data_IF_638180051408
#
_entry.id   IF_638180051408
#
_cell.length_a   1.000
_cell.length_b   1.000
_cell.length_c   1.000
_cell.angle_alpha   90.00
_cell.angle_beta   90.00
_cell.angle_gamma   90.00
#
_symmetry.space_group_name_H-M   'P 1'
#
loop_
_entity.id
_entity.type
_entity.pdbx_description
1 polymer ?
#
# COMPACT_ATOMS: atom_id res chain seq x y z
N UNK A 1 0.97 14.03 -48.66
CA UNK A 1 -0.57 13.27 -48.23
C UNK A 1 -0.76 14.08 -46.95
N UNK A 2 -1.95 15.08 -46.63
CA UNK A 2 -2.37 15.34 -45.58
C UNK A 2 -2.64 14.61 -45.09
N UNK A 3 -2.45 14.41 -43.90
CA UNK A 3 -2.72 13.68 -42.25
C UNK A 3 -3.84 14.61 -42.38
N UNK A 4 -5.21 14.27 -42.48
CA UNK A 4 -6.00 15.08 -41.93
C UNK A 4 -6.44 14.65 -40.56
N UNK A 5 -6.54 15.88 -39.33
CA UNK A 5 -6.59 16.16 -38.29
C UNK A 5 -7.40 15.16 -37.59
N UNK A 6 -7.01 14.55 -36.25
CA UNK A 6 -8.03 13.54 -35.78
C UNK A 6 -9.29 14.62 -35.76
N UNK A 7 -10.36 14.06 -35.48
CA UNK A 7 -11.90 14.51 -35.16
C UNK A 7 -11.98 14.07 -33.38
N UNK A 8 -11.86 13.24 -32.99
CA UNK A 8 -11.06 12.74 -31.62
C UNK A 8 -10.86 13.88 -30.63
N UNK A 9 -11.67 14.26 -29.85
CA UNK A 9 -10.48 15.43 -28.25
C UNK A 9 -9.19 14.57 -28.25
N UNK A 10 -8.06 15.12 -28.06
CA UNK A 10 -7.17 14.56 -27.10
C UNK A 10 -6.62 13.63 -26.65
N UNK A 11 -7.61 13.88 -25.45
CA UNK A 11 -7.64 12.84 -24.75
C UNK A 11 -8.41 11.11 -24.69
N UNK A 12 -9.41 11.03 -26.09
CA UNK A 12 -9.66 10.15 -26.64
C UNK A 12 -9.06 9.68 -27.89
N UNK A 13 -7.87 10.79 -28.21
CA UNK A 13 -7.11 9.79 -29.36
C UNK A 13 -5.86 8.98 -28.34
N UNK A 14 -5.33 9.61 -27.04
CA UNK A 14 -4.43 8.93 -26.20
C UNK A 14 -5.58 7.46 -25.78
N UNK A 15 -6.66 7.61 -25.31
CA UNK A 15 -7.37 6.45 -24.60
C UNK A 15 -7.03 5.08 -25.96
N UNK A 16 -7.60 5.81 -27.20
CA UNK A 16 -8.01 5.17 -27.92
C UNK A 16 -6.09 4.39 -28.58
N UNK A 17 -5.12 5.09 -28.69
CA UNK A 17 -3.76 4.48 -28.74
C UNK A 17 -3.64 3.33 -28.05
N UNK A 18 -3.59 4.06 -26.71
CA UNK A 18 -3.26 2.76 -25.23
C UNK A 18 -4.21 1.50 -25.67
N UNK A 19 -5.78 1.60 -25.72
CA UNK A 19 -6.39 0.68 -25.50
C UNK A 19 -6.17 -0.05 -26.61
N UNK A 20 -5.98 -0.04 -27.85
CA UNK A 20 -5.77 -0.88 -28.81
C UNK A 20 -4.32 -1.48 -29.09
N UNK A 21 -3.38 -0.42 -28.29
CA UNK A 21 -1.85 -1.50 -28.00
C UNK A 21 -1.58 -2.16 -26.75
N UNK A 22 -2.77 -2.28 -26.01
CA UNK A 22 -2.93 -2.81 -25.10
C UNK A 22 -3.49 -4.41 -25.15
N UNK A 23 -4.26 -4.36 -26.17
CA UNK A 23 -4.96 -5.90 -27.26
C UNK A 23 -6.72 -5.55 -27.04
N UNK A 24 -7.01 -4.09 -26.96
CA UNK A 24 -8.58 -4.02 -26.56
C UNK A 24 -9.04 -3.85 -28.55
N UNK A 25 -10.09 -4.69 -28.76
CA UNK A 25 -10.47 -5.27 -29.98
C UNK A 25 -10.80 -4.29 -30.62
N UNK A 26 -11.00 -3.98 -32.17
CA UNK A 26 -11.49 -2.98 -32.78
C UNK A 26 -12.99 -2.87 -32.55
N UNK A 27 -13.51 -3.75 -32.33
CA UNK A 27 -14.67 -3.79 -31.95
C UNK A 27 -15.35 -3.24 -30.55
N UNK A 28 -14.65 -3.39 -29.46
CA UNK A 28 -14.82 -3.00 -28.54
C UNK A 28 -14.23 -1.90 -27.92
N UNK A 29 -13.13 -0.86 -29.06
CA UNK A 29 -12.67 0.01 -29.05
C UNK A 29 -14.10 1.04 -29.97
N UNK A 30 -14.28 0.91 -30.71
CA UNK A 30 -15.67 1.49 -31.22
C UNK A 30 -16.82 1.48 -30.63
N UNK A 31 -17.16 0.55 -29.89
CA UNK A 31 -18.56 0.42 -29.02
C UNK A 31 -18.35 1.44 -27.90
N UNK A 32 -16.96 1.85 -27.46
CA UNK A 32 -16.45 2.79 -26.17
C UNK A 32 -16.67 4.28 -26.89
N UNK A 33 -16.11 4.63 -28.09
CA UNK A 33 -16.49 5.64 -28.79
C UNK A 33 -17.81 6.00 -29.14
N UNK A 34 -18.42 5.22 -29.12
CA UNK A 34 -19.73 5.51 -29.77
C UNK A 34 -20.85 5.53 -28.31
N UNK A 35 -20.44 4.91 -27.89
CA UNK A 35 -20.68 5.19 -25.90
C UNK A 35 -20.85 6.31 -25.44
N UNK A 36 -19.39 7.00 -25.70
CA UNK A 36 -18.92 8.66 -25.63
C UNK A 36 -19.46 9.65 -26.04
N UNK A 37 -20.71 9.42 -27.48
CA UNK A 37 -21.08 10.05 -28.51
C UNK A 37 -20.23 10.51 -29.43
N UNK A 38 -19.53 9.37 -29.98
CA UNK A 38 -18.54 9.74 -31.37
C UNK A 38 -19.65 9.09 -32.45
N UNK A 39 -19.69 9.46 -33.48
CA UNK A 39 -20.32 8.80 -34.91
C UNK A 39 -19.84 7.52 -34.85
N UNK A 40 -20.57 6.85 -35.66
CA UNK A 40 -20.44 5.19 -35.34
C UNK A 40 -18.81 5.67 -36.39
N UNK A 41 -19.37 5.75 -38.06
CA UNK A 41 -18.30 6.06 -39.29
C UNK A 41 -17.04 6.31 -38.74
N UNK A 42 -17.09 8.34 -37.99
CA UNK A 42 -16.25 8.37 -37.16
C UNK A 42 -14.66 7.74 -36.54
N UNK A 43 -15.73 6.90 -35.89
CA UNK A 43 -15.13 5.69 -34.87
C UNK A 43 -14.28 4.71 -35.20
N UNK A 44 -14.94 4.45 -36.10
CA UNK A 44 -14.22 3.16 -37.40
C UNK A 44 -13.36 4.06 -37.65
N UNK A 45 -13.15 4.92 -38.19
CA UNK A 45 -12.53 6.06 -39.33
C UNK A 45 -10.81 6.01 -38.37
N UNK A 46 -10.79 6.56 -37.00
CA UNK A 46 -10.29 6.61 -36.52
C UNK A 46 -9.66 5.69 -35.72
N UNK A 47 -10.13 4.42 -35.51
CA UNK A 47 -9.73 3.22 -35.37
C UNK A 47 -8.44 2.88 -36.61
N UNK A 48 -9.17 2.36 -37.47
CA UNK A 48 -8.05 2.15 -38.68
C UNK A 48 -7.18 3.08 -39.20
N UNK A 49 -7.58 4.33 -38.56
CA UNK A 49 -6.36 5.26 -38.40
C UNK A 49 -5.19 5.07 -37.72
N UNK A 50 -5.63 4.76 -36.43
CA UNK A 50 -4.19 4.56 -35.53
C UNK A 50 -3.71 3.27 -35.64
N UNK A 51 -4.60 2.26 -36.54
CA UNK A 51 -3.58 0.90 -36.71
C UNK A 51 -2.94 1.20 -37.82
N UNK A 52 -2.93 1.98 -39.06
CA UNK A 52 -2.13 2.18 -39.59
C UNK A 52 -1.06 3.06 -39.78
N UNK A 53 -1.06 3.67 -38.43
CA UNK A 53 0.24 4.86 -38.21
C UNK A 53 1.26 3.93 -37.93
N UNK A 54 2.12 4.32 -38.11
CA UNK A 54 4.05 4.06 -38.13
C UNK A 54 4.11 3.61 -36.59
N UNK A 55 4.20 4.76 -35.88
CA UNK A 55 4.39 4.58 -34.41
C UNK A 55 3.34 3.86 -33.54
N UNK A 56 2.10 3.56 -33.81
CA UNK A 56 1.32 2.84 -33.55
C UNK A 56 2.14 1.30 -33.40
N UNK A 57 2.03 0.82 -34.23
CA UNK A 57 3.39 -0.27 -34.75
C UNK A 57 4.60 -0.49 -33.92
N UNK A 58 4.89 0.64 -33.11
CA UNK A 58 5.66 0.44 -31.96
C UNK A 58 5.25 0.19 -30.88
N UNK A 59 4.10 1.29 -30.54
CA UNK A 59 3.13 0.78 -29.42
C UNK A 59 2.59 -0.41 -29.10
N UNK A 60 2.16 -1.37 -30.29
CA UNK A 60 1.88 -2.71 -30.32
C UNK A 60 2.98 -3.58 -29.71
N UNK A 61 4.38 -3.54 -29.74
CA UNK A 61 5.09 -4.13 -29.46
C UNK A 61 5.67 -3.82 -28.39
N UNK A 62 5.26 -2.66 -27.68
CA UNK A 62 5.67 -2.49 -26.52
C UNK A 62 4.51 -3.22 -26.07
N UNK A 63 2.81 -2.94 -26.03
CA UNK A 63 1.77 -3.53 -25.69
C UNK A 63 1.96 -4.91 -25.50
N UNK A 64 2.65 -5.56 -26.32
CA UNK A 64 3.06 -6.97 -26.29
C UNK A 64 3.70 -7.39 -25.29
N UNK A 65 5.33 -6.83 -25.09
CA UNK A 65 6.03 -7.55 -24.38
C UNK A 65 5.27 -7.37 -22.55
N UNK A 66 4.44 -6.02 -22.25
CA UNK A 66 3.82 -6.10 -20.95
C UNK A 66 2.65 -7.35 -21.05
N UNK A 67 1.61 -6.96 -22.19
CA UNK A 67 1.37 -8.51 -22.01
C UNK A 67 1.93 -9.65 -21.87
N UNK A 68 3.05 -9.85 -21.98
CA UNK A 68 3.99 -11.17 -21.52
C UNK A 68 4.50 -11.34 -20.12
N UNK A 69 4.77 -9.90 -19.82
CA UNK A 69 4.92 -9.66 -17.94
C UNK A 69 4.01 -9.71 -17.60
N UNK A 70 2.53 -9.51 -17.78
CA UNK A 70 1.51 -9.85 -17.53
C UNK A 70 1.11 -11.53 -17.30
N UNK A 71 1.25 -11.99 -18.21
CA UNK A 71 1.15 -13.33 -18.66
C UNK A 71 2.24 -14.73 -17.18
N UNK A 72 3.04 -13.87 -17.36
CA UNK A 72 4.19 -14.12 -16.61
C UNK A 72 3.19 -14.21 -14.88
N UNK A 73 3.17 -12.93 -14.37
CA UNK A 73 2.34 -12.72 -13.65
C UNK A 73 1.09 -13.56 -13.23
N UNK A 74 0.39 -13.81 -14.37
CA UNK A 74 -1.25 -14.95 -14.39
C UNK A 74 -0.34 -16.08 -13.91
N UNK A 75 0.60 -16.99 -14.57
CA UNK A 75 0.91 -17.82 -13.51
C UNK A 75 1.59 -17.78 -12.03
N UNK A 76 1.78 -16.94 -11.62
CA UNK A 76 2.45 -16.90 -10.01
C UNK A 76 1.38 -16.66 -9.58
N UNK A 77 -0.41 -15.90 -10.06
CA UNK A 77 -1.48 -16.05 -9.59
C UNK A 77 -2.15 -17.57 -9.33
N UNK A 78 -1.67 -18.27 -10.59
CA UNK A 78 -2.38 -19.08 -10.82
C UNK A 78 -1.66 -20.37 -9.75
N UNK A 79 -0.04 -20.40 -9.50
CA UNK A 79 0.79 -21.02 -8.80
C UNK A 79 0.35 -20.62 -7.04
N UNK A 80 -0.27 -19.60 -6.86
CA UNK A 80 -0.44 -19.31 -5.35
C UNK A 80 -2.02 -19.60 -5.32
N UNK A 81 -2.51 -19.34 -6.18
CA UNK A 81 -3.81 -20.15 -5.91
C UNK A 81 -3.72 -21.76 -5.83
N UNK A 82 -3.08 -22.37 -6.16
CA UNK A 82 -3.24 -23.71 -6.42
C UNK A 82 -2.28 -24.38 -5.10
N UNK A 83 -1.51 -23.69 -4.49
CA UNK A 83 -0.63 -23.84 -3.42
C UNK A 83 -1.71 -23.29 -2.14
N UNK A 84 -2.81 -22.88 -2.12
CA UNK A 84 -3.73 -23.22 -0.70
C UNK A 84 -3.48 -21.62 -0.08
N UNK A 85 -2.40 -20.84 -0.54
CA UNK A 85 -2.33 -19.48 -0.13
C UNK A 85 -2.80 -18.48 -0.11
N UNK A 86 -3.78 -18.68 -0.86
CA UNK A 86 -4.50 -17.55 -1.05
C UNK A 86 -5.83 -17.57 -0.08
N UNK A 87 -5.87 -18.48 0.63
CA UNK A 87 -7.16 -18.25 2.03
C UNK A 87 -6.69 -18.07 2.88
N UNK A 88 -6.06 -17.53 3.42
CA UNK A 88 -5.73 -16.96 4.75
C UNK A 88 -4.06 -16.73 4.77
N UNK A 89 -3.93 -16.00 5.77
CA UNK A 89 -2.15 -15.41 5.94
C UNK A 89 -1.63 -16.18 7.12
N UNK A 90 -0.84 -16.90 7.13
CA UNK A 90 0.16 -17.62 7.86
C UNK A 90 0.52 -17.27 9.58
N UNK A 91 0.37 -17.73 10.19
CA UNK A 91 0.33 -17.30 11.44
C UNK A 91 1.35 -18.59 12.24
N UNK A 92 2.58 -17.57 13.07
CA UNK A 92 3.96 -18.35 13.28
C UNK A 92 4.34 -17.44 14.44
N UNK A 93 4.70 -18.78 15.52
CA UNK A 93 4.94 -17.93 16.94
C UNK A 93 6.07 -18.78 16.85
N UNK A 94 7.30 -17.52 17.67
CA UNK A 94 8.51 -17.32 18.20
C UNK A 94 9.54 -17.65 17.20
N UNK A 95 9.57 -17.50 15.61
CA UNK A 95 10.17 -17.79 14.58
C UNK A 95 11.57 -17.62 14.63
N UNK A 96 12.03 -18.40 13.73
CA UNK A 96 13.89 -18.13 14.09
C UNK A 96 14.00 -17.30 12.68
N UNK A 97 15.15 -16.56 12.97
CA UNK A 97 15.27 -15.06 12.02
C UNK A 97 15.56 -16.55 10.61
N UNK A 98 16.60 -17.70 10.85
CA UNK A 98 16.54 -18.34 9.48
C UNK A 98 15.62 -18.65 8.66
N UNK A 99 14.69 -19.45 9.50
CA UNK A 99 13.39 -19.91 8.40
C UNK A 99 12.39 -18.47 8.22
N UNK A 100 12.23 -17.47 9.46
CA UNK A 100 12.03 -16.41 8.09
C UNK A 100 12.63 -15.49 7.43
N UNK A 101 13.87 -15.59 7.09
CA UNK A 101 14.64 -15.54 5.75
C UNK A 101 14.53 -16.28 4.42
N UNK A 102 14.80 -17.55 4.86
CA UNK A 102 14.39 -18.60 3.79
C UNK A 102 13.24 -18.62 3.05
N UNK A 103 11.69 -18.59 3.96
CA UNK A 103 10.78 -18.92 3.92
C UNK A 103 9.70 -17.46 3.54
N UNK A 104 10.19 -16.62 4.26
CA UNK A 104 9.36 -15.44 3.75
C UNK A 104 9.64 -14.08 3.52
N UNK A 105 10.90 -13.85 3.74
CA UNK A 105 11.49 -12.90 3.37
C UNK A 105 12.04 -12.61 1.63
N UNK A 106 13.07 -13.97 1.45
CA UNK A 106 13.44 -14.75 0.28
C UNK A 106 12.45 -15.35 -0.16
N UNK A 107 11.22 -15.72 0.05
CA UNK A 107 10.02 -16.28 -0.67
C UNK A 107 8.82 -14.99 -0.79
N UNK A 108 9.29 -14.11 -0.97
CA UNK A 108 8.28 -13.02 -1.37
C UNK A 108 6.54 -13.27 -0.37
N UNK A 109 7.03 -13.88 1.02
CA UNK A 109 5.72 -14.40 1.40
C UNK A 109 5.32 -13.28 2.66
N UNK A 110 3.92 -12.85 3.24
CA UNK A 110 3.32 -12.04 4.26
C UNK A 110 3.06 -13.04 5.41
N UNK A 111 4.16 -12.72 6.46
CA UNK A 111 3.42 -13.65 7.91
C UNK A 111 2.84 -12.85 8.93
N UNK A 112 2.12 -13.40 9.74
CA UNK A 112 1.73 -12.50 10.91
C UNK A 112 3.11 -13.61 12.12
N UNK A 113 3.69 -12.77 12.74
CA UNK A 113 4.68 -13.27 13.82
C UNK A 113 4.04 -13.05 15.01
N UNK A 114 4.35 -14.33 16.26
CA UNK A 114 4.00 -14.30 17.16
C UNK A 114 4.65 -14.32 17.99
N UNK A 115 4.80 -13.70 18.93
CA UNK A 115 6.02 -14.08 20.43
C UNK A 115 7.27 -13.22 20.37
N UNK A 116 7.35 -12.35 19.45
CA UNK A 116 8.82 -11.98 18.95
C UNK A 116 8.90 -10.22 19.77
N UNK A 117 7.58 -10.04 20.59
CA UNK A 117 7.55 -8.40 21.56
C UNK A 117 7.44 -9.06 23.05
N UNK A 118 7.72 -10.41 23.43
CA UNK A 118 7.31 -10.21 24.22
C UNK A 118 8.54 -9.77 25.92
N UNK A 119 9.61 -9.16 25.25
CA UNK A 119 10.78 -8.60 26.05
C UNK A 119 10.39 -7.00 25.57
N UNK A 120 9.53 -6.23 24.89
CA UNK A 120 9.18 -4.96 25.00
C UNK A 120 9.00 -3.85 25.67
N UNK A 121 9.11 -3.30 26.96
CA UNK A 121 8.36 -2.38 27.71
C UNK A 121 7.01 -2.06 27.26
N UNK A 122 7.40 -1.83 25.97
CA UNK A 122 6.14 -1.23 24.78
C UNK A 122 4.65 -1.74 25.46
N UNK A 123 4.80 -2.91 25.21
CA UNK A 123 3.90 -3.95 25.50
C UNK A 123 2.74 -3.26 26.52
N UNK A 124 3.67 -3.81 27.64
CA UNK A 124 3.09 -3.17 28.82
C UNK A 124 2.78 -2.40 29.58
N UNK A 125 3.84 -0.90 29.02
CA UNK A 125 3.42 0.20 29.45
C UNK A 125 2.73 1.46 28.58
N UNK A 126 2.26 1.16 27.35
CA UNK A 126 1.99 2.17 26.09
C UNK A 126 0.57 1.82 26.34
N UNK A 127 -0.09 2.99 27.14
CA UNK A 127 -1.17 3.77 27.02
C UNK A 127 -1.30 5.21 26.95
N UNK A 128 -2.51 5.80 26.38
CA UNK A 128 -2.22 7.39 25.97
C UNK A 128 -1.73 8.06 27.54
N UNK A 129 -2.26 7.72 28.89
CA UNK A 129 -1.15 8.52 30.06
C UNK A 129 0.11 8.47 29.81
N UNK A 130 0.19 7.13 29.62
CA UNK A 130 2.00 6.84 29.65
C UNK A 130 2.49 7.83 28.74
N UNK A 131 1.81 7.85 27.42
CA UNK A 131 2.66 8.63 25.91
C UNK A 131 2.50 10.26 26.27
N UNK A 132 1.63 10.19 27.08
CA UNK A 132 1.77 11.89 27.27
C UNK A 132 2.11 12.39 28.58
N UNK A 133 2.58 11.43 29.72
CA UNK A 133 3.47 11.89 30.61
C UNK A 133 5.06 11.68 30.25
N UNK A 134 5.55 10.86 29.34
CA UNK A 134 6.62 9.97 29.16
C UNK A 134 7.35 10.97 28.02
N UNK A 135 6.21 11.93 26.94
CA UNK A 135 6.96 12.57 25.93
C UNK A 135 5.90 13.53 25.47
N UNK A 136 5.17 13.93 26.24
CA UNK A 136 4.24 15.25 25.94
C UNK A 136 4.54 16.89 25.78
N UNK A 137 5.59 16.53 25.95
CA UNK A 137 6.32 17.86 25.73
C UNK A 137 7.17 18.16 24.14
N UNK A 138 7.46 16.60 23.71
CA UNK A 138 7.71 17.11 22.58
C UNK A 138 6.70 17.65 21.59
N UNK A 139 7.51 17.79 20.28
CA UNK A 139 6.60 18.38 18.96
C UNK A 139 6.60 17.74 18.48
N UNK A 140 5.59 16.70 17.62
CA UNK A 140 5.32 15.43 16.58
C UNK A 140 4.16 16.67 15.60
N UNK A 141 4.54 15.99 14.36
CA UNK A 141 3.75 15.99 13.24
C UNK A 141 2.88 15.57 12.85
N UNK A 142 1.25 15.72 12.41
CA UNK A 142 0.55 14.53 12.77
C UNK A 142 -0.21 14.51 11.22
N UNK A 143 -1.09 13.85 10.73
CA UNK A 143 -1.89 14.45 9.12
C UNK A 143 -3.14 14.58 9.74
N UNK A 144 -4.00 15.48 9.34
CA UNK A 144 -5.13 16.13 9.81
C UNK A 144 -6.23 16.39 8.84
N UNK A 145 -6.97 16.78 9.13
CA UNK A 145 -8.55 17.32 8.09
C UNK A 145 -8.29 15.94 6.76
N UNK A 146 -8.13 14.75 6.99
CA UNK A 146 -8.06 14.11 6.37
C UNK A 146 -9.16 13.72 5.62
N UNK A 147 -10.09 13.75 6.09
CA UNK A 147 -11.64 13.17 5.73
C UNK A 147 -11.99 14.53 4.92
N UNK A 148 -11.46 15.59 4.72
CA UNK A 148 -12.05 16.82 3.85
C UNK A 148 -11.14 16.10 2.25
N UNK A 149 -10.38 15.71 2.20
CA UNK A 149 -9.76 15.21 0.84
C UNK A 149 -9.91 13.62 0.86
N UNK A 150 -10.53 13.01 -0.08
CA UNK A 150 -10.03 11.34 -0.42
C UNK A 150 -8.75 11.11 -1.03
N UNK A 151 -7.76 12.30 -1.31
CA UNK A 151 -6.57 12.25 -1.76
C UNK A 151 -5.37 12.26 -0.51
N UNK A 152 -5.95 12.41 0.74
CA UNK A 152 -5.02 12.91 1.74
C UNK A 152 -3.74 12.20 1.91
N UNK A 153 -3.41 10.71 1.43
CA UNK A 153 -2.46 9.75 1.78
C UNK A 153 -1.39 10.03 0.50
N UNK A 154 -1.77 10.26 -0.58
CA UNK A 154 -1.05 10.66 -1.77
C UNK A 154 -0.59 12.15 -1.67
N UNK A 155 -1.06 13.18 -1.01
CA UNK A 155 -1.34 14.36 -0.79
C UNK A 155 -0.87 14.69 0.53
N UNK A 156 -0.01 14.45 1.13
CA UNK A 156 0.30 14.63 2.33
C UNK A 156 0.37 15.91 3.37
N UNK A 157 1.30 16.73 2.13
CA UNK A 157 1.85 18.12 2.89
C UNK A 157 0.84 18.92 2.28
N UNK A 158 -0.68 18.55 2.16
CA UNK A 158 -1.89 19.44 2.23
C UNK A 158 -2.65 19.32 3.82
N UNK A 159 -2.18 18.34 4.67
CA UNK A 159 -2.73 17.80 5.61
C UNK A 159 -1.95 17.65 7.16
N UNK A 160 -0.70 18.37 7.08
CA UNK A 160 0.36 18.27 7.92
C UNK A 160 0.08 19.47 9.07
N UNK A 161 -0.01 19.55 10.32
CA UNK A 161 0.13 19.89 11.52
C UNK A 161 1.30 19.06 12.39
N UNK A 162 1.89 20.48 13.30
CA UNK A 162 2.76 20.34 13.95
C UNK A 162 1.62 20.61 15.75
N UNK A 163 2.00 19.81 16.75
CA UNK A 163 1.44 20.14 17.54
C UNK A 163 2.54 19.74 18.74
N UNK A 164 2.19 19.90 20.24
CA UNK A 164 2.33 18.66 21.25
C UNK A 164 2.07 17.52 20.90
N UNK A 165 2.53 16.48 21.88
CA UNK A 165 2.51 15.33 21.76
C UNK A 165 1.41 14.84 22.25
N UNK A 166 1.10 15.95 24.14
CA UNK A 166 0.28 15.64 24.71
C UNK A 166 -0.98 16.15 24.14
N UNK A 167 -1.23 16.67 23.29
CA UNK A 167 -2.52 17.85 23.17
C UNK A 167 -3.14 16.70 21.86
N UNK A 168 -2.03 16.12 21.05
CA UNK A 168 -2.61 14.80 19.98
C UNK A 168 -3.15 13.65 20.99
N UNK A 169 -2.12 13.60 21.89
CA UNK A 169 -2.90 11.88 22.21
C UNK A 169 -4.28 12.45 23.27
N UNK A 170 -4.13 13.71 23.65
CA UNK A 170 -5.51 13.61 24.23
C UNK A 170 -6.70 13.83 22.97
N UNK A 171 -6.42 14.49 22.03
CA UNK A 171 -7.53 14.45 20.71
C UNK A 171 -7.67 12.80 20.68
N UNK A 172 -6.46 12.22 20.72
CA UNK A 172 -6.88 10.67 20.36
C UNK A 172 -7.93 10.17 21.44
N UNK A 173 -7.19 11.02 22.49
CA UNK A 173 -8.50 10.12 23.72
C UNK A 173 -9.94 10.52 23.85
N UNK A 174 -10.17 11.86 23.37
CA UNK A 174 -11.57 12.31 23.53
C UNK A 174 -12.63 12.43 22.22
N UNK A 175 -11.92 11.95 21.12
CA UNK A 175 -12.10 12.72 19.43
C UNK A 175 -13.49 11.13 19.27
N UNK A 176 -13.21 9.99 19.70
CA UNK A 176 -14.16 8.71 19.35
C UNK A 176 -13.79 8.02 17.72
N UNK A 177 -14.00 7.44 17.46
CA UNK A 177 -13.90 6.89 15.64
C UNK A 177 -14.16 8.13 14.56
N UNK A 178 -12.85 7.73 14.53
CA UNK A 178 -12.56 9.05 12.95
C UNK A 178 -11.73 8.47 12.28
N UNK A 179 -11.50 8.65 10.93
CA UNK A 179 -9.97 9.08 10.10
C UNK A 179 -9.42 10.44 9.71
N UNK A 180 -10.08 11.74 10.31
CA UNK A 180 -9.85 12.98 10.54
C UNK A 180 -8.34 13.18 10.73
N UNK A 181 -7.74 12.69 12.02
CA UNK A 181 -5.87 12.69 12.47
C UNK A 181 -5.64 11.03 12.90
N UNK A 182 -4.17 11.43 12.22
CA UNK A 182 -3.32 10.17 12.50
C UNK A 182 -1.78 10.39 11.98
N UNK A 183 -1.41 9.97 13.06
CA UNK A 183 0.04 9.75 12.72
C UNK A 183 1.04 8.79 11.74
N UNK A 184 1.31 9.65 10.74
CA UNK A 184 1.89 8.49 9.64
C UNK A 184 3.32 8.15 9.38
N UNK A 185 3.74 7.33 8.74
CA UNK A 185 5.36 7.09 8.21
C UNK A 185 6.16 8.51 7.30
N UNK A 186 4.69 9.56 6.91
CA UNK A 186 5.57 10.36 6.19
C UNK A 186 6.09 11.73 7.22
N UNK A 187 5.46 11.42 8.67
CA UNK A 187 5.70 12.55 9.87
C UNK A 187 7.22 13.15 10.24
N UNK A 188 7.49 11.37 10.12
CA UNK A 188 8.72 11.11 10.81
C UNK A 188 9.56 11.56 12.30
N UNK A 189 8.34 11.28 12.88
CA UNK A 189 8.32 11.89 14.17
C UNK A 189 9.50 10.80 15.05
N UNK A 190 9.51 9.39 14.86
CA UNK A 190 10.78 8.97 15.41
C UNK A 190 12.43 9.10 15.31
N UNK A 191 12.43 10.68 14.65
CA UNK A 191 13.80 10.95 14.45
C UNK A 191 13.79 12.07 15.38
N UNK A 192 12.37 12.97 15.90
CA UNK A 192 12.59 13.86 16.81
C UNK A 192 13.05 13.28 18.34
N UNK A 193 14.02 13.86 19.19
CA UNK A 193 14.58 13.49 20.23
C UNK A 193 13.64 13.75 21.07
N UNK A 194 12.78 14.53 21.18
CA UNK A 194 11.54 13.91 22.40
C UNK A 194 10.58 13.01 22.74
N UNK A 195 10.71 12.23 21.51
CA UNK A 195 10.14 10.64 21.26
C UNK A 195 11.29 9.63 21.68
N UNK A 196 12.50 10.40 21.98
CA UNK A 196 13.03 9.26 22.22
C UNK A 196 13.06 7.97 24.13
N UNK A 197 12.32 9.27 24.67
CA UNK A 197 11.94 8.32 25.88
C UNK A 197 10.79 6.44 25.27
N UNK A 198 10.25 6.99 23.90
CA UNK A 198 8.89 5.64 23.98
C UNK A 198 10.10 4.84 22.91
N UNK A 199 11.31 5.48 22.16
CA UNK A 199 12.12 4.59 21.70
C UNK A 199 12.59 3.31 22.50
N UNK A 200 13.14 3.64 23.64
CA UNK A 200 13.69 2.98 24.74
C UNK A 200 12.95 2.00 24.88
N UNK A 201 11.47 2.21 24.78
CA UNK A 201 10.39 0.94 25.10
C UNK A 201 10.56 0.00 23.81
N UNK A 202 10.76 0.74 22.89
CA UNK A 202 10.96 -0.56 21.80
C UNK A 202 12.07 -1.83 21.51
N UNK A 203 11.68 -2.58 21.12
CA UNK A 203 13.20 -3.69 21.00
C UNK A 203 13.61 -4.02 19.64
N UNK A 204 14.40 -4.19 18.80
CA UNK A 204 14.24 -5.07 17.44
C UNK A 204 13.95 -6.43 17.55
N UNK A 205 12.90 -7.07 17.02
CA UNK A 205 12.67 -8.22 16.87
C UNK A 205 13.82 -9.26 16.75
N UNK A 206 14.30 -10.33 17.44
CA UNK A 206 15.53 -10.84 17.32
C UNK A 206 15.64 -11.65 15.98
N UNK A 207 16.83 -11.65 15.69
CA UNK A 207 17.55 -12.60 14.73
C UNK A 207 16.75 -11.89 13.25
N UNK A 208 15.90 -11.02 12.85
CA UNK A 208 15.08 -10.29 11.89
C UNK A 208 15.42 -9.04 11.33
N UNK A 209 15.42 -7.86 12.42
CA UNK A 209 15.64 -6.48 12.38
C UNK A 209 17.08 -6.24 13.19
N UNK A 210 17.54 -5.39 12.68
CA UNK A 210 18.97 -4.93 13.00
C UNK A 210 19.00 -4.28 14.71
N UNK A 211 19.48 -4.89 15.31
CA UNK A 211 19.62 -4.27 16.87
C UNK A 211 19.91 -3.19 16.89
N UNK A 212 20.89 -2.40 16.19
CA UNK A 212 21.26 -0.98 16.24
C UNK A 212 19.55 -0.56 14.87
N UNK A 213 18.87 -0.44 16.10
CA UNK A 213 17.52 0.70 15.46
C UNK A 213 17.61 2.05 15.08
N UNK A 214 17.71 2.19 13.85
CA UNK A 214 17.65 3.41 12.74
C UNK A 214 16.58 4.39 13.00
N UNK A 215 15.91 5.66 13.55
CA UNK A 215 14.98 6.23 13.69
C UNK A 215 14.17 6.24 12.79
N UNK A 216 15.63 7.04 11.92
CA UNK A 216 15.19 7.06 9.86
C UNK A 216 14.63 5.70 8.99
N UNK A 217 14.66 4.58 9.82
CA UNK A 217 14.34 3.55 9.73
C UNK A 217 13.12 2.77 10.03
N UNK A 218 12.60 3.40 10.98
CA UNK A 218 11.09 3.25 11.95
C UNK A 218 10.35 4.21 11.74
N UNK A 219 8.73 3.87 11.92
CA UNK A 219 7.63 4.57 11.98
C UNK A 219 6.95 4.59 12.91
N UNK A 220 6.46 5.48 13.26
CA UNK A 220 5.46 5.49 14.85
C UNK A 220 4.02 5.84 14.14
N UNK A 221 3.22 4.88 14.07
CA UNK A 221 1.54 4.60 14.08
C UNK A 221 0.84 5.23 14.49
N UNK A 222 0.21 6.20 15.25
CA UNK A 222 -0.52 6.58 16.13
C UNK A 222 -2.40 6.98 16.01
N UNK A 223 -3.33 6.77 16.38
CA UNK A 223 -4.12 7.30 16.01
C UNK A 223 -5.53 6.68 16.39
N UNK A 224 -6.70 7.16 16.55
CA UNK A 224 -7.91 6.70 16.76
C UNK A 224 -8.51 5.54 16.10
N UNK A 225 -9.73 5.15 16.98
CA UNK A 225 -9.56 4.06 15.57
C UNK A 225 -10.58 4.49 14.58
N UNK A 226 -11.21 3.58 13.64
CA UNK A 226 -11.55 4.12 12.01
C UNK A 226 -10.68 4.74 11.31
N UNK A 227 -9.27 4.78 11.68
CA UNK A 227 -8.01 5.24 10.73
C UNK A 227 -7.72 4.27 9.93
N UNK A 228 -7.85 4.55 8.31
CA UNK A 228 -7.42 3.61 7.22
C UNK A 228 -6.47 4.29 6.21
N UNK A 229 -5.61 3.81 6.21
CA UNK A 229 -4.55 3.58 5.04
C UNK A 229 -5.00 2.87 3.59
N UNK A 230 -5.54 3.52 3.10
CA UNK A 230 -6.33 3.02 1.72
C UNK A 230 -5.12 2.39 0.89
N UNK A 231 -5.81 1.29 -0.08
CA UNK A 231 -4.88 0.33 -0.64
C UNK A 231 -3.32 0.66 -1.40
N UNK A 232 -2.55 0.07 -1.04
CA UNK A 232 -1.17 0.98 -1.87
C UNK A 232 0.08 -0.37 -1.54
N UNK A 233 0.63 0.14 -2.57
CA UNK A 233 2.01 -0.99 -1.65
C UNK A 233 3.46 -0.14 -1.42
N UNK A 234 4.27 -0.67 -0.69
CA UNK A 234 5.35 -0.08 -0.15
C UNK A 234 6.53 -0.29 -1.36
N UNK A 235 7.38 0.27 -1.41
CA UNK A 235 9.10 0.10 -2.38
C UNK A 235 9.94 -0.65 -1.64
N UNK A 236 9.71 -0.88 -0.39
CA UNK A 236 10.14 -1.62 0.47
C UNK A 236 10.13 -2.47 1.26
N UNK A 237 10.48 -3.77 1.79
CA UNK A 237 9.82 -4.46 3.43
C UNK A 237 9.41 -3.78 4.33
N UNK A 238 8.46 -4.19 4.69
CA UNK A 238 7.71 -3.30 5.87
C UNK A 238 7.63 -4.87 7.12
N UNK A 239 8.05 -4.64 8.30
CA UNK A 239 8.10 -5.40 9.51
C UNK A 239 6.70 -4.40 10.49
N UNK A 240 5.93 -4.70 10.47
CA UNK A 240 4.75 -3.81 11.49
C UNK A 240 4.30 -4.60 12.60
N UNK A 241 5.05 -4.28 14.20
CA UNK A 241 4.76 -4.66 14.96
C UNK A 241 3.34 -3.70 15.73
N UNK A 242 2.41 -4.53 16.55
CA UNK A 242 1.14 -4.22 16.43
C UNK A 242 1.22 -3.86 18.49
N UNK A 243 1.47 -2.80 18.70
CA UNK A 243 1.40 -2.32 19.96
C UNK A 243 0.33 -2.25 20.90
N UNK A 244 -0.57 -1.09 20.69
CA UNK A 244 -2.08 -0.89 21.32
C UNK A 244 -2.83 -1.18 20.56
N UNK A 245 -3.95 -1.61 20.87
CA UNK A 245 -5.46 -1.74 20.13
C UNK A 245 -4.91 -2.59 18.69
N UNK A 246 -5.90 -2.97 18.09
CA UNK A 246 -6.01 -4.00 16.89
C UNK A 246 -6.44 -2.91 15.46
N UNK A 247 -5.14 -3.98 14.37
CA UNK A 247 -5.35 -3.38 13.26
C UNK A 247 -6.09 -4.50 12.31
N UNK A 248 -7.10 -4.42 11.46
CA UNK A 248 -7.50 -5.17 10.18
C UNK A 248 -6.64 -4.82 8.81
N UNK A 249 -6.21 -5.82 8.58
CA UNK A 249 -5.13 -6.01 7.23
C UNK A 249 -5.55 -6.47 6.65
N UNK A 250 -5.80 -6.08 4.92
CA UNK A 250 -5.93 -6.90 3.42
C UNK A 250 -4.58 -6.89 2.87
N UNK A 251 -4.25 -7.91 2.68
CA UNK A 251 -2.60 -8.17 1.58
C UNK A 251 -3.61 -8.85 0.14
N UNK A 252 -2.95 -8.44 -0.31
CA UNK A 252 -2.33 -8.52 -2.21
C UNK A 252 -1.52 -9.37 -2.71
N UNK A 253 -1.01 -9.93 -3.16
CA UNK A 253 0.28 -10.27 -3.56
C UNK A 253 0.78 -9.27 -4.86
N UNK A 254 1.88 -8.95 -4.67
CA UNK A 254 2.66 -7.74 -5.78
C UNK A 254 2.83 -8.20 -7.29
N UNK A 255 2.82 -9.76 -7.67
CA UNK A 255 2.41 -9.99 -9.02
C UNK A 255 0.79 -9.79 -9.69
N UNK A 256 -0.22 -9.38 -8.21
CA UNK A 256 -1.84 -9.41 -9.04
C UNK A 256 -2.10 -7.90 -9.02
N UNK A 257 -0.93 -7.10 -9.42
CA UNK A 257 -0.86 -5.33 -9.92
C UNK A 257 -1.77 -5.03 -10.95
N UNK A 258 -1.67 -5.86 -11.84
CA UNK A 258 -2.87 -5.42 -12.87
C UNK A 258 -4.10 -5.39 -12.84
N UNK A 259 -4.61 -6.37 -11.60
CA UNK A 259 -6.10 -5.98 -10.75
C UNK A 259 -6.00 -5.09 -9.97
N UNK A 260 -5.45 -4.20 -9.67
CA UNK A 260 -5.21 -3.07 -8.26
C UNK A 260 -5.48 -2.02 -8.93
N UNK A 261 -5.91 -1.16 -9.94
CA UNK A 261 -6.13 -0.16 -10.58
C UNK A 261 -4.98 0.94 -9.77
N UNK A 262 -4.14 0.46 -10.58
CA UNK A 262 -2.67 1.37 -9.65
C UNK A 262 -2.86 3.28 -10.02
N UNK A 263 -2.54 3.87 -9.06
CA UNK A 263 -3.00 5.16 -9.04
C UNK A 263 -1.79 5.94 -8.29
N UNK A 264 -1.21 6.97 -9.05
CA UNK A 264 -0.06 7.68 -8.17
C UNK A 264 1.37 6.93 -7.70
N UNK A 265 1.37 5.93 -9.08
CA UNK A 265 2.74 5.18 -8.92
C UNK A 265 1.86 3.98 -7.71
N UNK A 266 1.79 4.67 -6.64
CA UNK A 266 2.16 3.11 -5.58
C UNK A 266 0.92 3.02 -4.81
N UNK A 267 -0.51 3.31 -5.18
CA UNK A 267 -1.98 3.63 -4.67
C UNK A 267 -3.30 3.07 -5.67
N UNK A 268 -3.94 2.58 -5.02
CA UNK A 268 -5.01 1.82 -5.74
C UNK A 268 -6.13 2.71 -5.70
N UNK A 269 -6.68 2.98 -6.92
CA UNK A 269 -8.36 3.32 -6.94
C UNK A 269 -9.34 2.70 -6.50
N UNK A 270 -8.97 1.73 -5.59
CA UNK A 270 -10.08 0.42 -5.45
C UNK A 270 -9.91 1.15 -3.71
N UNK A 271 -11.25 1.38 -3.46
CA UNK A 271 -11.21 0.84 -1.85
C UNK A 271 -11.74 -0.23 -1.46
N UNK A 272 -10.73 -0.86 -0.90
CA UNK A 272 -10.49 -1.99 -0.31
C UNK A 272 -11.57 -2.93 0.72
N UNK A 273 -12.38 -1.39 1.50
CA UNK A 273 -13.13 -1.64 2.02
C UNK A 273 -14.69 -2.13 1.55
N UNK A 274 -14.80 -1.20 0.62
CA UNK A 274 -16.22 -1.09 -0.16
C UNK A 274 -15.92 -1.29 -1.82
N UNK A 275 -15.52 -2.11 -2.16
CA UNK A 275 -14.76 -2.39 -3.65
C UNK A 275 -15.84 -1.77 -4.53
N UNK A 276 -15.99 -0.98 -5.87
CA UNK A 276 -16.93 -1.06 -6.32
C UNK A 276 -17.18 -1.80 -7.66
N UNK A 277 -17.83 -3.03 -8.33
CA UNK A 277 -17.43 -3.97 -8.82
C UNK A 277 -17.84 -3.62 -10.25
N UNK A 278 -18.32 -2.48 -10.23
CA UNK A 278 -18.62 -2.14 -11.56
C UNK A 278 -17.81 -1.23 -12.63
N UNK A 279 -17.27 -0.53 -11.50
CA UNK A 279 -15.75 0.45 -11.96
C UNK A 279 -14.46 -0.29 -11.95
N UNK A 280 -14.48 -1.07 -10.54
CA UNK A 280 -13.37 -2.17 -10.80
C UNK A 280 -13.27 -3.68 -10.83
N UNK A 281 -13.90 -3.82 -12.10
CA UNK A 281 -14.45 -5.65 -12.03
C UNK A 281 -13.40 -6.30 -11.83
N UNK A 282 -12.23 -6.06 -12.13
CA UNK A 282 -11.02 -6.12 -11.87
C UNK A 282 -10.51 -6.63 -10.90
N UNK A 283 -10.93 -5.95 -9.93
CA UNK A 283 -10.19 -6.49 -8.29
C UNK A 283 -11.04 -7.58 -7.78
N UNK A 284 -12.14 -8.18 -8.62
CA UNK A 284 -13.15 -9.52 -8.31
C UNK A 284 -12.26 -10.44 -7.97
N UNK A 285 -11.40 -10.60 -9.25
CA UNK A 285 -10.37 -11.61 -9.20
C UNK A 285 -9.21 -11.61 -8.48
N UNK A 286 -8.98 -10.77 -7.48
CA UNK A 286 -7.81 -10.56 -6.46
C UNK A 286 -7.87 -11.79 -5.79
N UNK A 287 -6.73 -12.02 -5.03
CA UNK A 287 -6.40 -13.03 -4.06
C UNK A 287 -6.11 -12.21 -2.37
N UNK A 288 -7.73 -11.84 -2.08
CA UNK A 288 -7.50 -10.85 -1.06
C UNK A 288 -6.93 -11.95 0.39
N UNK A 289 -6.25 -11.60 0.97
CA UNK A 289 -5.78 -12.29 2.50
C UNK A 289 -6.17 -11.55 3.16
N UNK A 290 -6.94 -11.57 4.58
CA UNK A 290 -6.88 -10.95 5.70
C UNK A 290 -6.68 -11.30 6.73
N UNK A 291 -6.19 -10.61 7.80
CA UNK A 291 -5.76 -10.93 9.45
C UNK A 291 -6.10 -9.26 10.45
N UNK A 292 -6.52 -9.94 11.30
CA UNK A 292 -6.76 -8.75 12.19
C UNK A 292 -5.42 -9.05 13.47
N UNK A 293 -4.84 -8.28 13.21
CA UNK A 293 -3.21 -7.96 14.38
C UNK A 293 -3.65 -7.36 15.48
N UNK A 294 -3.38 -8.37 16.61
CA UNK A 294 -3.33 -8.09 18.31
C UNK A 294 -2.46 -7.07 18.68
N UNK A 295 -2.25 -6.62 19.71
CA UNK A 295 -1.23 -6.22 20.57
C UNK A 295 -0.51 -7.36 20.89
N UNK A 296 0.85 -7.42 20.19
CA UNK A 296 1.65 -8.82 20.30
C UNK A 296 2.26 -8.97 19.18
N UNK A 297 1.22 -9.20 18.32
CA UNK A 297 1.56 -9.21 16.76
C UNK A 297 2.48 -8.58 15.71
N UNK A 298 3.17 -9.20 14.86
CA UNK A 298 3.97 -8.36 13.91
C UNK A 298 3.13 -9.38 12.16
N UNK A 299 3.57 -8.13 11.62
CA UNK A 299 3.30 -8.65 9.90
C UNK A 299 3.93 -8.13 9.43
N UNK A 300 4.62 -9.10 8.67
CA UNK A 300 5.75 -8.88 7.55
C UNK A 300 4.98 -8.62 6.28
N UNK A 301 5.34 -7.28 5.57
CA UNK A 301 4.22 -7.70 4.22
C UNK A 301 6.06 -7.26 3.42
N UNK A 302 5.46 -7.85 2.64
CA UNK A 302 7.01 -8.12 1.34
C UNK A 302 6.86 -7.03 0.82
N UNK A 303 8.13 -6.26 -0.20
CA UNK A 303 8.10 -5.32 -0.93
C UNK A 303 7.29 -5.40 -2.30
N UNK A 304 6.69 -4.31 -2.42
CA UNK A 304 5.29 -4.44 -3.45
C UNK A 304 4.27 -5.48 -3.06
N UNK A 305 3.99 -5.88 -2.24
CA UNK A 305 2.61 -6.04 -1.90
C UNK A 305 1.68 -5.28 -1.80
N UNK A 306 0.39 -5.15 -1.99
CA UNK A 306 -0.52 -4.36 -1.79
C UNK A 306 -1.19 -4.55 -0.58
N UNK A 307 -1.61 -4.11 0.26
CA UNK A 307 -2.18 -3.65 1.35
C UNK A 307 -2.60 -2.55 1.71
N UNK A 308 -4.02 -3.22 2.42
CA UNK A 308 -4.84 -1.94 3.37
C UNK A 308 -5.18 -2.24 4.78
N UNK A 309 -5.07 -1.06 5.52
CA UNK A 309 -5.18 -1.36 7.05
C UNK A 309 -5.66 0.01 7.60
N UNK A 310 -6.68 -1.25 8.44
CA UNK A 310 -8.16 -0.17 9.15
C UNK A 310 -7.92 -0.47 10.83
N UNK A 311 -7.34 0.80 11.12
CA UNK A 311 -7.28 0.68 12.97
C UNK A 311 -8.87 0.18 13.67
N UNK A 312 -9.13 -0.80 14.49
CA UNK A 312 -10.34 -1.01 14.77
C UNK A 312 -10.31 -0.44 16.74
N UNK A 313 -9.77 -0.19 16.79
CA UNK A 313 -9.34 0.43 18.17
C UNK A 313 -8.37 1.47 18.01
N UNK A 314 -7.97 2.44 19.16
CA UNK A 314 -6.74 3.52 19.35
C UNK A 314 -6.03 2.16 19.08
N UNK A 315 -5.32 2.97 18.28
CA UNK A 315 -4.30 2.09 18.11
C UNK A 315 -2.81 2.50 17.48
N UNK A 316 -1.76 1.86 18.15
CA UNK A 316 -0.29 2.24 18.25
C UNK A 316 0.27 1.13 17.48
N UNK A 317 1.09 1.47 16.50
CA UNK A 317 2.26 0.58 15.70
C UNK A 317 3.80 0.82 15.66
N UNK A 318 4.71 0.47 15.58
CA UNK A 318 5.49 0.36 15.27
C UNK A 318 6.13 -0.40 13.61
N UNK A 319 6.72 0.79 12.87
CA UNK A 319 7.02 -0.39 11.42
C UNK A 319 8.94 -0.37 11.74
N UNK A 320 9.41 -1.17 11.06
CA UNK A 320 10.54 -1.71 10.57
C UNK A 320 11.02 -1.62 9.22
N UNK A 321 12.13 -1.38 9.00
CA UNK A 321 12.19 -1.13 6.97
C UNK A 321 14.27 -1.83 7.36
N UNK A 322 14.55 -1.50 8.48
CA UNK A 322 16.05 -2.04 8.36
C UNK A 322 16.01 -3.75 8.80
N UNK A 323 16.33 -4.64 7.68
CA UNK A 323 16.27 -5.99 8.26
C UNK A 323 17.83 -6.51 8.37
N UNK A 324 17.85 -7.46 8.99
CA UNK A 324 19.27 -8.33 8.48
C UNK A 324 19.61 -9.22 7.53
N UNK A 325 19.78 -8.16 6.52
CA UNK A 325 20.18 -9.25 4.97
C UNK A 325 21.29 -8.64 4.59
N UNK A 326 22.88 -9.31 4.43
CA UNK A 326 23.98 -9.49 4.39
C UNK A 326 24.64 -8.12 3.21
N UNK A 327 23.61 -7.96 2.57
CA UNK A 327 23.93 -7.64 0.97
C UNK A 327 22.96 -6.58 0.75
N UNK A 328 22.17 -6.05 1.76
CA UNK A 328 21.31 -4.95 1.86
C UNK A 328 19.93 -5.51 1.70
N UNK A 329 19.05 -4.48 2.14
CA UNK A 329 17.44 -4.85 1.94
C UNK A 329 17.08 -4.59 0.53
N UNK A 330 15.77 -5.45 0.08
CA UNK A 330 15.27 -4.93 -0.89
C UNK A 330 14.90 -3.75 -1.34
N UNK A 331 14.22 -3.55 -2.52
CA UNK A 331 13.53 -2.64 -2.76
C UNK A 331 12.63 -2.02 -4.08
N UNK A 332 12.17 -1.86 -4.17
CA UNK A 332 10.91 -1.69 -5.31
C UNK A 332 11.39 -0.39 -5.92
N UNK A 333 12.12 -0.25 -7.60
CA UNK A 333 12.40 1.21 -7.77
C UNK A 333 11.77 1.54 -8.46
N UNK A 334 11.21 2.93 -8.42
CA UNK A 334 10.16 3.99 -9.24
C UNK A 334 10.89 4.04 -10.32
N UNK A 335 10.48 3.51 -11.83
CA UNK A 335 10.27 4.27 -12.83
C UNK A 335 10.48 5.28 -12.95
N UNK A 336 11.01 5.91 -14.07
CA UNK A 336 11.50 7.54 -14.37
C UNK A 336 10.83 7.70 -15.51
#
# INVERSE_FOLDING_TARGET
>A
MSAETSRLALEWQVWLVENLALGVTREEACQALVGAGVGEEVAKEEVARVEAHPFFQACQRVGRRYGWMESVMDVYSSLHRQSGRHTAVERREDLSGEEFFSRYYFGHRPVVLTGLMKDWPALGRWTLPYLAERSGDAEVEVMTRRESNPDHAPEPEKHRETMRFRDYVHRVATGGETNDYYMVPRNENWQRDGLKPLRDDVRAPRDIIDAQLRPDMMTLLLGPAGTVTPLHHDNMNVLLAQVMGRKHIKLIPSFQRHLMYPRYGTFSHVDAAQPDADRFPLYSEAHVVEAVLEPGDLVFIPVGWWHWVRALDVSASVTFHHFLVPQGNTYLPTPH
#
